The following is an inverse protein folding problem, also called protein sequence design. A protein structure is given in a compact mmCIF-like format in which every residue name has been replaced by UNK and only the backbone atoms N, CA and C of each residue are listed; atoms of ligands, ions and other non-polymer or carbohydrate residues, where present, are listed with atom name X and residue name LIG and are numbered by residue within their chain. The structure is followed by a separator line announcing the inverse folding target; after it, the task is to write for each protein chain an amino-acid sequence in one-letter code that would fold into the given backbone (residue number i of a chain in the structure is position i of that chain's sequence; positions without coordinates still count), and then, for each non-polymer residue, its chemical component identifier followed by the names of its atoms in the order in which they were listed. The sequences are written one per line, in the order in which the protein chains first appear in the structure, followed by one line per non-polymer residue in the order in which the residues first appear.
data_IF_719925439029
#
_entry.id   IF_719925439029
#
_cell.length_a   1.000
_cell.length_b   1.000
_cell.length_c   1.000
_cell.angle_alpha   90.00
_cell.angle_beta   90.00
_cell.angle_gamma   90.00
#
_symmetry.space_group_name_H-M   'P 1'
#
loop_
_entity.id
_entity.type
_entity.pdbx_description
1 polymer ?
#
# COMPACT_ATOMS: atom_id res chain seq x y z
N UNK A 1 -7.16 2.47 -4.54
CA UNK A 1 -6.12 2.75 -3.69
C UNK A 1 -5.39 3.85 -4.25
N UNK A 2 -4.92 2.99 -6.13
CA UNK A 2 -3.63 4.18 -6.60
C UNK A 2 -4.00 5.44 -6.84
N UNK A 3 -5.41 5.17 -7.79
CA UNK A 3 -5.91 6.48 -7.64
C UNK A 3 -6.07 7.87 -6.64
N UNK A 4 -6.55 7.53 -5.57
CA UNK A 4 -6.59 8.41 -4.48
C UNK A 4 -4.78 8.44 -4.13
N UNK A 5 -3.77 7.76 -3.95
CA UNK A 5 -2.73 8.53 -3.75
C UNK A 5 -2.18 9.40 -5.00
N UNK A 6 -2.89 8.88 -6.21
CA UNK A 6 -2.19 10.06 -7.06
C UNK A 6 -2.62 11.60 -7.16
N UNK A 7 -4.19 11.14 -6.96
CA UNK A 7 -5.12 12.26 -6.01
C UNK A 7 -4.19 13.18 -4.79
N UNK A 8 -3.52 12.42 -4.52
CA UNK A 8 -2.87 13.19 -2.90
C UNK A 8 -1.68 13.78 -3.32
N UNK A 9 -0.77 12.76 -4.27
CA UNK A 9 0.55 13.70 -5.18
C UNK A 9 0.31 15.08 -5.90
N UNK A 10 -0.97 14.78 -6.37
CA UNK A 10 -1.50 16.22 -7.37
C UNK A 10 -1.70 17.75 -6.47
N UNK A 11 -1.91 17.09 -5.43
CA UNK A 11 -1.90 18.15 -4.38
C UNK A 11 -1.14 18.66 -3.24
N UNK A 12 0.06 17.36 -3.32
CA UNK A 12 1.39 17.93 -2.63
C UNK A 12 2.28 18.97 -3.54
N UNK A 13 3.03 19.80 -2.94
CA UNK A 13 4.20 20.94 -3.41
C UNK A 13 5.08 20.09 -3.94
N UNK A 14 6.09 20.40 -5.14
CA UNK A 14 6.84 19.78 -6.21
C UNK A 14 7.61 18.82 -5.35
N UNK A 15 8.52 19.61 -3.83
CA UNK A 15 9.34 18.68 -3.72
C UNK A 15 9.23 17.23 -2.36
N UNK A 16 7.83 17.26 -2.17
CA UNK A 16 7.20 15.87 -1.69
C UNK A 16 6.38 15.11 -2.68
N UNK A 17 6.35 15.89 -3.43
CA UNK A 17 5.68 15.07 -4.89
C UNK A 17 6.55 14.01 -5.56
N UNK A 18 7.92 14.60 -5.97
CA UNK A 18 9.10 13.79 -6.23
C UNK A 18 9.33 12.83 -5.11
N UNK A 19 9.66 13.51 -3.68
CA UNK A 19 10.31 12.64 -2.89
C UNK A 19 9.36 11.49 -2.30
N UNK A 20 8.19 12.18 -1.25
CA UNK A 20 7.61 10.94 -0.80
C UNK A 20 6.69 10.44 -1.34
N UNK A 21 6.04 11.16 -2.65
CA UNK A 21 4.84 11.07 -3.34
C UNK A 21 5.33 10.06 -4.48
N UNK A 22 6.36 10.08 -5.07
CA UNK A 22 6.50 8.66 -5.98
C UNK A 22 7.33 7.89 -5.62
N UNK A 23 7.73 8.04 -4.05
CA UNK A 23 8.11 6.59 -3.07
C UNK A 23 6.84 5.82 -3.03
N UNK A 24 5.72 6.32 -2.44
CA UNK A 24 4.57 5.75 -2.02
C UNK A 24 3.83 5.40 -3.41
N UNK A 25 3.61 5.78 -4.64
CA UNK A 25 3.15 5.42 -5.99
C UNK A 25 3.95 4.15 -5.98
N UNK A 26 5.31 4.07 -6.17
CA UNK A 26 6.24 2.85 -6.52
C UNK A 26 5.92 1.93 -5.45
N UNK A 27 5.68 2.24 -4.19
CA UNK A 27 5.75 0.68 -2.81
C UNK A 27 4.10 0.61 -3.45
N UNK A 28 3.03 1.27 -3.79
CA UNK A 28 1.94 0.46 -4.07
C UNK A 28 1.71 0.12 -5.21
N UNK A 29 3.01 0.02 -6.24
CA UNK A 29 2.91 -0.72 -7.25
C UNK A 29 3.41 -1.90 -7.29
N UNK A 30 4.82 -1.78 -6.72
CA UNK A 30 5.19 -2.98 -6.37
C UNK A 30 4.08 -3.83 -5.79
N UNK A 31 3.46 -3.52 -4.53
CA UNK A 31 2.45 -4.22 -3.17
C UNK A 31 1.39 -5.10 -4.69
N UNK A 32 0.91 -3.93 -5.50
CA UNK A 32 0.01 -5.03 -6.91
C UNK A 32 0.42 -5.83 -7.33
N UNK A 33 1.31 -5.36 -7.88
CA UNK A 33 2.71 -6.63 -8.66
C UNK A 33 2.82 -7.69 -7.84
N UNK A 34 3.02 -7.86 -6.34
CA UNK A 34 3.40 -8.66 -5.55
C UNK A 34 1.95 -9.80 -5.25
N UNK A 35 0.90 -9.01 -5.35
CA UNK A 35 -0.39 -9.88 -5.15
C UNK A 35 -0.57 -10.60 -7.01
N UNK A 36 -0.28 -9.96 -7.96
CA UNK A 36 -0.61 -10.87 -9.20
C UNK A 36 0.80 -11.68 -9.34
N UNK A 37 1.85 -11.71 -8.73
CA UNK A 37 2.78 -13.19 -8.31
C UNK A 37 2.14 -13.96 -7.82
N UNK A 38 1.88 -13.31 -6.61
CA UNK A 38 0.79 -14.55 -5.65
C UNK A 38 -0.14 -15.56 -6.25
N UNK A 39 -1.21 -14.47 -7.06
CA UNK A 39 -2.42 -14.98 -7.94
C UNK A 39 -1.53 -16.49 -8.62
N UNK A 40 -0.45 -15.96 -9.60
CA UNK A 40 -0.01 -17.12 -10.86
C UNK A 40 1.16 -17.73 -10.10
N UNK A 41 1.51 -17.87 -8.61
CA UNK A 41 2.31 -18.54 -7.79
C UNK A 41 2.03 -20.19 -7.49
N UNK A 42 2.64 -20.77 -7.80
CA UNK A 42 1.99 -22.05 -6.89
C UNK A 42 2.09 -22.08 -5.64
N UNK A 43 1.20 -22.98 -4.87
CA UNK A 43 0.92 -22.97 -3.17
C UNK A 43 2.38 -23.07 -2.30
N UNK A 44 3.38 -22.97 -2.79
CA UNK A 44 4.50 -22.95 -1.40
C UNK A 44 5.20 -21.28 -1.91
N UNK A 45 5.42 -20.97 -3.32
CA UNK A 45 5.67 -19.33 -3.46
C UNK A 45 4.67 -18.38 -2.87
N UNK A 46 3.19 -18.36 -3.12
CA UNK A 46 2.05 -17.90 -2.67
C UNK A 46 2.32 -16.79 -1.68
N UNK A 47 2.71 -17.83 -0.46
CA UNK A 47 2.72 -17.00 0.87
C UNK A 47 3.60 -16.07 0.91
N UNK A 48 4.78 -16.27 0.36
CA UNK A 48 6.18 -15.24 0.79
C UNK A 48 5.88 -14.43 -0.47
N UNK A 49 4.70 -13.99 -1.76
CA UNK A 49 4.13 -13.14 -2.32
C UNK A 49 3.21 -12.36 -1.70
N UNK A 50 2.50 -13.10 -0.80
CA UNK A 50 1.99 -12.46 -0.23
C UNK A 50 2.16 -12.00 1.33
N UNK A 51 3.15 -12.03 1.79
CA UNK A 51 4.02 -11.57 2.64
C UNK A 51 4.53 -9.80 2.34
N UNK A 52 5.55 -10.53 1.90
CA UNK A 52 6.05 -8.99 0.42
C UNK A 52 5.03 -8.08 0.12
N UNK A 53 3.74 -8.38 -0.40
CA UNK A 53 2.40 -7.63 -0.45
C UNK A 53 2.08 -6.78 0.92
N UNK A 54 2.13 -7.75 1.77
CA UNK A 54 1.61 -7.12 3.20
C UNK A 54 2.82 -5.93 3.64
N UNK A 55 4.02 -6.31 3.65
CA UNK A 55 4.85 -5.62 4.01
C UNK A 55 4.67 -4.24 3.19
N UNK A 56 4.48 -4.08 1.84
CA UNK A 56 4.75 -3.18 1.15
C UNK A 56 3.61 -2.29 1.34
N UNK A 57 2.65 -2.77 1.90
CA UNK A 57 1.10 -2.31 2.38
C UNK A 57 1.20 -1.29 4.12
N UNK A 58 2.09 -2.12 4.77
CA UNK A 58 2.70 -1.14 5.80
C UNK A 58 3.46 -0.40 5.68
N UNK A 59 4.62 -0.34 4.59
CA UNK A 59 5.53 0.60 4.12
C UNK A 59 4.46 1.45 3.63
N UNK A 60 3.52 1.67 2.48
CA UNK A 60 2.52 2.30 2.60
C UNK A 60 1.98 2.77 3.09
N UNK A 61 1.21 2.58 4.40
CA UNK A 61 0.87 2.84 5.41
C UNK A 61 1.58 4.19 6.47
N UNK A 62 2.96 4.28 6.70
CA UNK A 62 3.70 4.64 6.98
C UNK A 62 4.03 5.93 6.16
N UNK A 63 4.65 5.55 5.18
CA UNK A 63 4.83 6.81 4.18
C UNK A 63 3.70 7.87 3.95
N UNK A 64 1.91 7.47 4.34
CA UNK A 64 0.89 8.28 4.56
C UNK A 64 0.99 9.13 5.79
N UNK A 65 1.25 8.14 7.11
CA UNK A 65 1.72 9.38 7.94
C UNK A 65 2.62 10.27 8.17
N UNK A 66 3.23 9.89 7.21
CA UNK A 66 4.40 11.06 7.16
C UNK A 66 3.58 12.02 6.29
N UNK A 67 2.54 12.04 5.44
CA UNK A 67 2.04 13.00 5.29
C UNK A 67 0.97 14.06 5.54
N UNK A 68 0.85 13.09 6.89
CA UNK A 68 -0.15 14.11 7.93
C UNK A 68 1.03 14.50 8.64
N UNK A 69 2.16 13.99 9.30
CA UNK A 69 3.23 15.03 10.21
C UNK A 69 3.49 16.18 9.45
N UNK A 70 4.35 16.14 8.00
CA UNK A 70 4.72 16.72 7.25
C UNK A 70 3.45 18.11 6.62
N UNK A 71 2.34 17.95 6.92
CA UNK A 71 1.12 18.58 6.87
C UNK A 71 0.94 19.26 5.29
N UNK A 72 1.53 18.44 4.74
CA UNK A 72 1.36 18.48 3.10
C UNK A 72 -0.21 18.11 2.24
N UNK A 73 -1.08 17.58 2.96
CA UNK A 73 -2.02 17.27 2.18
C UNK A 73 -3.41 17.28 3.01
N UNK A 74 -4.44 17.58 2.33
CA UNK A 74 -5.50 17.50 3.44
C UNK A 74 -6.09 15.92 4.01
N UNK A 75 -5.81 16.26 5.82
CA UNK A 75 -6.27 15.12 6.50
C UNK A 75 -6.84 14.05 6.23
N UNK A 76 -8.44 14.63 5.71
CA UNK A 76 -9.56 13.85 5.32
C UNK A 76 -9.11 12.70 3.85
N UNK A 77 -8.86 13.05 3.40
CA UNK A 77 -8.12 12.38 2.08
C UNK A 77 -7.08 11.02 2.25
N UNK A 78 -6.21 11.66 3.16
CA UNK A 78 -5.45 10.66 4.16
C UNK A 78 -6.23 9.71 4.94
N UNK A 79 -7.09 9.74 5.41
CA UNK A 79 -8.19 9.07 6.39
C UNK A 79 -8.65 7.91 5.36
N UNK A 80 -8.93 8.64 4.61
CA UNK A 80 -9.78 7.91 2.95
C UNK A 80 -8.98 6.43 2.93
N UNK A 81 -7.62 7.28 2.62
CA UNK A 81 -6.60 6.40 1.98
C UNK A 81 -6.20 5.38 2.49
N UNK A 82 -5.85 5.60 4.09
CA UNK A 82 -5.48 4.74 5.11
C UNK A 82 -6.63 3.69 5.36
N UNK A 83 -8.28 4.07 5.60
CA UNK A 83 -9.13 3.54 5.85
C UNK A 83 -9.36 2.12 4.94
N UNK A 84 -9.02 2.86 3.61
CA UNK A 84 -8.61 1.73 2.47
C UNK A 84 -7.35 0.77 2.46
N UNK A 85 -6.72 1.10 2.80
CA UNK A 85 -5.14 0.57 3.07
C UNK A 85 -5.24 -0.61 4.18
N UNK A 86 -6.27 -0.17 5.62
CA UNK A 86 -6.43 -1.14 6.26
C UNK A 86 -7.36 -2.08 5.73
N UNK A 87 -8.65 -1.96 4.97
CA UNK A 87 -9.47 -3.04 4.22
C UNK A 87 -8.38 -3.92 3.63
N UNK A 88 -7.67 -3.37 2.72
CA UNK A 88 -6.78 -4.24 1.81
C UNK A 88 -5.68 -5.31 3.40
N UNK A 89 -4.95 -4.58 3.73
CA UNK A 89 -4.58 -5.77 5.40
C UNK A 89 -5.50 -6.58 5.96
N UNK A 90 -6.47 -6.05 5.82
CA UNK A 90 -7.55 -7.52 6.45
C UNK A 90 -7.58 -8.53 5.43
N UNK A 91 -7.69 -8.17 3.97
CA UNK A 91 -7.89 -9.29 3.12
C UNK A 91 -6.52 -9.94 2.85
N UNK A 92 -5.55 -9.80 3.12
CA UNK A 92 -4.06 -9.87 2.78
C UNK A 92 -4.06 -10.80 4.00
N UNK A 93 -4.58 -10.79 5.24
CA UNK A 93 -4.44 -10.98 6.26
C UNK A 93 -5.19 -12.98 6.74
N UNK A 94 -6.66 -12.32 6.09
CA UNK A 94 -7.49 -13.50 5.34
C UNK A 94 -6.56 -14.46 4.41
N UNK A 95 -6.21 -14.32 3.22
CA UNK A 95 -5.59 -14.83 2.58
C UNK A 95 -4.53 -15.51 2.95
N UNK A 96 -3.30 -15.04 3.82
CA UNK A 96 -2.64 -15.67 4.70
C UNK A 96 -2.87 -17.03 5.34
N UNK A 97 -3.44 -16.54 6.22
CA UNK A 97 -4.29 -17.55 7.31
C UNK A 97 -4.89 -18.75 6.36
N UNK A 98 -5.64 -18.31 5.40
CA UNK A 98 -6.15 -19.53 4.36
C UNK A 98 -5.08 -20.42 3.61
N UNK A 99 -3.59 -20.09 3.75
CA UNK A 99 -2.59 -20.68 3.28
C UNK A 99 -1.96 -21.09 4.44
N UNK A 100 -1.87 -21.20 5.48
CA UNK A 100 -1.23 -21.80 6.86
C UNK A 100 -2.10 -22.79 7.40
N UNK A 101 -3.55 -23.07 7.29
CA UNK A 101 -4.28 -24.15 7.42
C UNK A 101 -4.82 -25.39 6.60
N UNK A 102 -3.50 -25.81 6.31
CA UNK A 102 -2.75 -27.09 5.44
C UNK A 102 -2.07 -27.81 6.39
#
# INVERSE_FOLDING_TARGET
MYKLIVDINNHCEKRWRYSLGQSLENTVLTGLENLIMAKNAPKPLKANFLIKANAQLEIATLKLRLFLEFKVVNETKIFQTQAKLREIGRMLGGWMKSLQTV
#
